data_IF_854082732993
#
_entry.id   IF_854082732993
#
_cell.length_a   1.000
_cell.length_b   1.000
_cell.length_c   1.000
_cell.angle_alpha   90.00
_cell.angle_beta   90.00
_cell.angle_gamma   90.00
#
_symmetry.space_group_name_H-M   'P 1'
#
loop_
_entity.id
_entity.type
_entity.pdbx_description
1 polymer ?
#
# COMPACT_ATOMS: atom_id res chain seq x y z
N UNK A 1 6.74 15.63 2.61
CA UNK A 1 5.95 14.03 2.67
C UNK A 1 6.09 13.10 1.79
N UNK A 2 6.38 11.82 1.89
CA UNK A 2 7.28 10.73 1.11
C UNK A 2 5.56 9.86 0.51
N UNK A 3 5.88 9.52 -0.34
CA UNK A 3 4.57 8.24 -0.65
C UNK A 3 5.00 6.67 0.81
N UNK A 4 5.50 6.78 1.19
CA UNK A 4 5.75 5.44 2.35
C UNK A 4 5.09 6.30 3.58
N UNK A 5 5.10 7.22 3.85
CA UNK A 5 4.33 7.82 4.99
C UNK A 5 2.88 8.32 4.83
N UNK A 6 2.75 8.37 3.68
CA UNK A 6 1.35 8.50 2.50
C UNK A 6 0.33 7.04 2.96
N UNK A 7 1.32 5.94 2.69
CA UNK A 7 1.07 4.46 2.55
C UNK A 7 0.63 4.26 3.81
N UNK A 8 1.44 4.60 4.74
CA UNK A 8 1.25 4.07 6.49
C UNK A 8 0.20 5.26 6.98
N UNK A 9 -0.51 6.13 6.53
CA UNK A 9 -1.34 7.26 6.92
C UNK A 9 -2.55 6.11 7.01
N UNK A 10 -2.55 6.09 5.23
CA UNK A 10 -3.88 5.66 4.74
C UNK A 10 -4.59 3.62 5.63
N UNK A 11 -3.27 3.43 6.05
CA UNK A 11 -2.87 1.88 6.90
C UNK A 11 -3.87 2.24 8.40
N UNK A 12 -3.30 3.36 8.79
CA UNK A 12 -3.26 3.71 10.25
C UNK A 12 -4.76 3.95 10.51
N UNK A 13 -5.49 4.77 9.31
CA UNK A 13 -6.85 4.95 9.01
C UNK A 13 -7.51 4.18 9.26
N UNK A 14 -7.59 2.72 8.12
CA UNK A 14 -8.03 1.85 7.75
C UNK A 14 -7.89 0.94 9.30
N UNK A 15 -7.10 1.08 9.93
CA UNK A 15 -7.01 0.18 11.28
C UNK A 15 -7.92 0.90 12.53
N UNK A 16 -7.62 2.37 12.30
CA UNK A 16 -8.31 3.20 13.17
C UNK A 16 -9.74 3.03 13.06
N UNK A 17 -10.51 2.67 11.35
CA UNK A 17 -12.21 2.90 10.93
C UNK A 17 -12.77 1.59 11.57
N UNK A 18 -12.04 0.48 11.79
CA UNK A 18 -12.14 -0.89 12.22
C UNK A 18 -13.09 -0.66 14.49
N UNK A 19 -11.77 -0.09 14.77
CA UNK A 19 -12.01 0.24 16.18
C UNK A 19 -13.25 1.32 16.49
N UNK A 20 -13.04 2.79 15.60
CA UNK A 20 -13.23 4.05 16.33
C UNK A 20 -14.89 3.51 15.48
N UNK A 21 -16.05 4.01 15.45
CA UNK A 21 -17.19 4.13 14.70
C UNK A 21 -17.48 5.80 14.73
N UNK A 22 -17.53 5.58 13.43
CA UNK A 22 -17.57 7.03 12.40
C UNK A 22 -19.02 7.88 13.05
N UNK A 23 -19.79 8.94 12.57
CA UNK A 23 -20.94 10.04 13.73
C UNK A 23 -21.64 9.47 13.19
N UNK A 24 -21.87 8.16 12.47
CA UNK A 24 -23.47 7.52 12.53
C UNK A 24 -23.00 6.27 12.98
N UNK A 25 -22.39 5.94 13.92
CA UNK A 25 -21.88 4.74 14.58
C UNK A 25 -21.56 3.69 13.96
N UNK A 26 -20.96 3.83 12.40
CA UNK A 26 -20.43 2.48 11.65
C UNK A 26 -19.30 2.27 12.09
N UNK A 27 -18.89 1.31 11.76
CA UNK A 27 -17.67 0.64 11.71
C UNK A 27 -16.82 -0.26 10.27
N UNK A 28 -15.57 0.51 9.60
CA UNK A 28 -15.23 -0.71 8.31
C UNK A 28 -15.43 0.41 7.31
N UNK A 29 -16.36 1.44 7.26
CA UNK A 29 -16.90 1.74 6.04
C UNK A 29 -15.44 2.40 5.48
N UNK A 30 -14.44 3.25 5.85
CA UNK A 30 -13.08 3.72 5.32
C UNK A 30 -13.01 2.51 4.28
N UNK A 31 -12.60 1.14 5.19
CA UNK A 31 -11.71 0.50 4.99
C UNK A 31 -12.66 -0.48 4.05
N UNK A 32 -13.64 -0.47 3.69
CA UNK A 32 -14.88 -0.85 2.71
C UNK A 32 -14.73 -0.13 1.34
N UNK A 33 -14.77 0.85 1.69
CA UNK A 33 -14.65 2.34 0.31
C UNK A 33 -13.20 2.08 0.17
N UNK A 34 -12.14 2.26 0.66
CA UNK A 34 -11.07 2.00 0.16
C UNK A 34 -10.92 0.67 -0.62
N UNK A 35 -11.34 -0.33 -0.05
CA UNK A 35 -11.27 -1.72 -0.58
C UNK A 35 -12.05 -2.18 -2.57
N UNK A 36 -13.12 -1.21 -2.57
CA UNK A 36 -13.81 -1.46 -3.21
C UNK A 36 -13.14 -0.39 -4.68
N UNK A 37 -12.12 0.66 -4.19
CA UNK A 37 -11.59 1.75 -5.17
C UNK A 37 -10.20 0.64 -5.61
N UNK A 38 -9.76 -0.08 -4.25
CA UNK A 38 -8.43 -1.18 -4.97
C UNK A 38 -9.08 -2.03 -5.79
N UNK A 39 -10.46 -2.68 -5.79
CA UNK A 39 -10.86 -3.72 -6.81
C UNK A 39 -11.03 -3.25 -7.88
N UNK A 40 -11.32 -1.90 -7.94
CA UNK A 40 -12.03 -0.72 -9.59
C UNK A 40 -10.34 -0.70 -10.12
N UNK A 41 -9.39 -0.36 -9.50
CA UNK A 41 -8.12 -0.27 -10.06
C UNK A 41 -7.40 -1.47 -10.59
N UNK A 42 -7.63 -2.73 -9.90
CA UNK A 42 -7.30 -3.84 -10.21
C UNK A 42 -8.12 -4.38 -11.86
N UNK A 43 -9.81 -4.05 -11.32
CA UNK A 43 -10.44 -4.86 -13.09
C UNK A 43 -9.92 -3.59 -13.56
N UNK A 44 -9.44 -2.41 -13.49
CA UNK A 44 -9.51 -0.91 -14.65
C UNK A 44 -7.73 -1.07 -14.93
N UNK A 45 -6.78 -1.59 -14.52
CA UNK A 45 -5.29 -1.91 -14.99
C UNK A 45 -4.56 -0.88 -14.33
N UNK A 46 -3.43 -1.11 -14.64
CA UNK A 46 -2.54 0.01 -14.94
C UNK A 46 -2.87 1.46 -15.78
N UNK A 47 -2.62 2.06 -15.28
CA UNK A 47 -3.34 3.02 -16.21
C UNK A 47 -4.26 3.99 -16.17
N UNK A 48 -5.30 3.15 -15.66
CA UNK A 48 -6.75 3.52 -15.80
C UNK A 48 -7.17 4.62 -15.35
N UNK A 49 -8.14 5.09 -14.90
CA UNK A 49 -8.90 6.17 -14.23
C UNK A 49 -9.29 5.85 -12.75
N UNK A 50 -9.73 4.20 -12.68
CA UNK A 50 -9.93 4.06 -12.01
C UNK A 50 -8.59 3.81 -10.59
N UNK A 51 -7.45 3.08 -11.60
CA UNK A 51 -6.06 3.29 -10.83
C UNK A 51 -5.47 4.61 -10.37
N UNK A 52 -5.49 5.94 -11.38
CA UNK A 52 -5.08 6.80 -10.82
C UNK A 52 -6.43 7.29 -9.45
N UNK A 53 -7.21 7.03 -9.58
CA UNK A 53 -8.00 7.17 -8.47
C UNK A 53 -7.69 6.84 -7.20
N UNK A 54 -7.49 5.71 -7.03
CA UNK A 54 -6.82 4.97 -5.90
C UNK A 54 -5.83 5.50 -5.57
N UNK A 55 -4.99 5.55 -6.23
CA UNK A 55 -3.24 5.66 -6.22
C UNK A 55 -3.05 7.36 -5.71
N UNK A 56 -4.07 8.51 -6.06
CA UNK A 56 -4.47 9.46 -5.20
C UNK A 56 -4.58 9.01 -3.42
N UNK A 57 -5.01 7.80 -3.03
CA UNK A 57 -5.18 8.43 -1.71
C UNK A 57 -3.45 8.06 -1.02
N UNK A 58 -2.86 8.02 -1.91
CA UNK A 58 -1.25 8.04 -1.61
C UNK A 58 -0.56 8.88 -1.78
N UNK A 59 -0.96 10.01 -2.49
CA UNK A 59 -0.09 11.27 -3.21
C UNK A 59 -0.78 12.46 -2.56
N UNK A 60 0.17 13.06 -2.10
CA UNK A 60 0.06 14.86 -1.43
C UNK A 60 -0.22 15.49 -3.27
N UNK A 61 0.58 15.40 -4.21
CA UNK A 61 1.08 16.42 -4.95
C UNK A 61 0.89 15.28 -6.26
N UNK A 62 0.89 16.34 -7.31
CA UNK A 62 0.63 15.87 -9.07
C UNK A 62 2.54 15.00 -9.39
N UNK A 63 3.55 15.67 -8.41
CA UNK A 63 4.58 14.60 -9.55
C UNK A 63 4.43 12.86 -8.42
N UNK A 64 3.72 13.34 -7.12
CA UNK A 64 4.06 11.68 -6.64
C UNK A 64 3.09 10.91 -7.13
N UNK A 65 1.93 11.44 -7.54
CA UNK A 65 0.89 10.62 -8.10
C UNK A 65 1.70 10.23 -9.78
N UNK A 66 2.04 10.86 -10.39
CA UNK A 66 2.93 11.04 -11.66
C UNK A 66 3.59 9.44 -11.01
N UNK A 67 4.79 9.61 -10.09
CA UNK A 67 5.18 8.08 -9.75
C UNK A 67 4.72 7.43 -9.63
N UNK A 68 3.35 6.72 -9.20
CA UNK A 68 2.32 6.05 -8.61
C UNK A 68 1.53 5.47 -10.15
N UNK A 69 1.70 6.67 -11.22
CA UNK A 69 0.73 6.20 -12.06
C UNK A 69 1.45 5.71 -13.43
N UNK A 70 2.12 6.68 -13.76
CA UNK A 70 3.36 7.11 -15.41
C UNK A 70 4.16 5.64 -15.24
N UNK A 71 4.22 4.93 -15.94
CA UNK A 71 5.49 3.95 -16.80
C UNK A 71 6.17 5.66 -17.15
N UNK A 72 7.69 5.29 -17.14
CA UNK A 72 8.47 6.35 -17.33
C UNK A 72 9.74 5.08 -17.99
N UNK A 73 9.94 5.53 -19.57
CA UNK A 73 11.29 5.31 -20.36
C UNK A 73 12.28 4.84 -19.49
N UNK A 74 12.56 3.66 -19.23
CA UNK A 74 14.02 2.99 -18.63
C UNK A 74 13.92 2.85 -17.40
N UNK A 75 12.63 2.57 -16.32
CA UNK A 75 12.77 2.79 -15.30
C UNK A 75 12.90 1.29 -15.13
N UNK A 76 13.38 0.64 -13.42
CA UNK A 76 13.61 -0.54 -13.61
C UNK A 76 12.39 -1.32 -13.55
N UNK A 77 12.62 -2.29 -13.63
CA UNK A 77 11.27 -3.31 -14.18
C UNK A 77 10.55 -3.77 -13.00
N UNK A 78 10.93 -3.73 -11.72
CA UNK A 78 10.13 -3.74 -10.45
C UNK A 78 9.45 -2.59 -9.81
N UNK A 79 9.10 -1.82 -10.87
CA UNK A 79 8.52 -0.66 -10.33
C UNK A 79 7.13 -0.66 -11.25
N UNK A 80 6.78 -0.94 -11.84
CA UNK A 80 5.53 -1.40 -11.95
C UNK A 80 4.88 -2.86 -11.10
N UNK A 81 5.82 -3.48 -10.68
CA UNK A 81 5.49 -4.45 -10.12
C UNK A 81 5.54 -3.79 -8.47
N UNK A 82 5.90 -3.19 -8.10
CA UNK A 82 5.85 -2.44 -6.84
C UNK A 82 4.52 -1.19 -6.88
N UNK A 83 4.25 -1.08 -7.51
CA UNK A 83 2.59 -0.48 -7.80
C UNK A 83 1.73 -1.08 -8.05
N UNK A 84 1.95 -2.51 -8.53
CA UNK A 84 0.59 -3.41 -8.48
C UNK A 84 0.77 -3.74 -7.11
N UNK A 85 2.06 -4.63 -5.92
CA UNK A 85 1.92 -5.00 -5.23
C UNK A 85 1.09 -3.50 -3.86
N UNK A 86 1.53 -2.24 -4.38
CA UNK A 86 0.07 -1.40 -3.50
C UNK A 86 -1.41 -1.33 -3.78
N UNK A 87 -1.66 -1.84 -5.07
CA UNK A 87 -3.34 -2.25 -4.93
C UNK A 87 -3.40 -3.06 -4.84
N UNK A 88 -2.36 -4.63 -5.04
CA UNK A 88 -2.97 -5.61 -4.40
C UNK A 88 -3.32 -6.21 -2.95
N UNK A 89 -2.31 -5.10 -2.03
CA UNK A 89 -2.66 -5.24 -0.67
C UNK A 89 -3.98 -4.87 0.02
N UNK A 90 -4.40 -3.81 -1.06
CA UNK A 90 -5.40 -3.00 -0.23
C UNK A 90 -6.76 -4.08 -0.45
N UNK A 91 -6.92 -4.93 -1.35
CA UNK A 91 -8.02 -6.11 -0.48
C UNK A 91 -7.48 -7.32 -0.19
N UNK A 92 -6.62 -7.65 0.87
CA UNK A 92 -6.10 -8.22 1.88
C UNK A 92 -7.28 -7.71 3.15
N UNK A 93 -7.43 -8.10 3.84
CA UNK A 93 -8.59 -7.63 5.17
C UNK A 93 -7.49 -7.31 6.09
N UNK A 94 -8.05 -6.44 6.51
CA UNK A 94 -6.75 -5.49 7.75
C UNK A 94 -6.95 -6.42 9.05
N UNK A 95 -6.38 -7.55 8.84
CA UNK A 95 -5.67 -8.82 9.64
C UNK A 95 -4.78 -9.94 8.14
N UNK A 96 -4.88 -9.33 7.40
CA UNK A 96 -3.75 -9.85 6.47
C UNK A 96 -2.30 -9.04 6.67
N UNK A 97 -1.29 -9.98 6.62
CA UNK A 97 0.06 -9.56 6.66
C UNK A 97 0.73 -9.59 5.57
N UNK A 98 1.80 -9.46 5.49
CA UNK A 98 2.53 -9.17 4.92
C UNK A 98 2.98 -11.31 4.00
N UNK A 99 2.36 -11.96 4.95
CA UNK A 99 3.03 -13.50 4.73
C UNK A 99 1.62 -13.97 3.40
N UNK A 100 2.40 -13.87 2.22
CA UNK A 100 2.13 -14.47 1.15
C UNK A 100 2.61 -15.85 0.79
N UNK A 101 1.84 -16.92 0.25
CA UNK A 101 2.43 -17.89 0.43
C UNK A 101 3.72 -18.35 -0.41
N UNK A 102 4.18 -17.51 -0.91
CA UNK A 102 5.65 -17.20 -1.13
C UNK A 102 6.80 -17.03 -0.42
N UNK A 103 6.09 -16.60 0.82
CA UNK A 103 6.85 -15.79 2.01
C UNK A 103 7.73 -14.39 1.46
N UNK A 104 7.39 -13.79 0.73
CA UNK A 104 7.53 -12.81 0.12
C UNK A 104 8.19 -11.46 1.57
N UNK A 105 7.77 -11.41 2.62
CA UNK A 105 8.31 -10.73 3.73
C UNK A 105 9.72 -11.45 4.23
N UNK A 106 10.04 -12.59 3.84
CA UNK A 106 11.30 -13.51 4.27
C UNK A 106 12.31 -13.19 3.50
N UNK A 107 11.53 -12.58 2.02
CA UNK A 107 12.88 -12.28 1.24
C UNK A 107 13.34 -11.54 0.90
N UNK A 108 12.37 -9.96 1.38
CA UNK A 108 12.51 -8.48 1.70
C UNK A 108 13.20 -8.54 3.13
N UNK A 109 13.07 -9.16 4.02
CA UNK A 109 14.06 -9.14 5.41
C UNK A 109 15.51 -9.73 4.59
N UNK A 110 15.75 -10.55 3.90
CA UNK A 110 16.84 -11.25 3.57
C UNK A 110 17.57 -10.07 2.32
N UNK A 111 17.02 -9.66 1.58
CA UNK A 111 17.28 -8.47 0.16
C UNK A 111 17.93 -7.35 1.38
N UNK A 112 17.45 -6.74 2.18
CA UNK A 112 17.18 -5.71 2.91
C UNK A 112 18.56 -6.22 3.95
N UNK A 113 18.80 -7.11 4.65
CA UNK A 113 19.87 -7.57 5.47
C UNK A 113 21.30 -8.09 4.82
N UNK A 114 21.06 -8.34 3.64
CA UNK A 114 22.37 -8.71 2.80
C UNK A 114 23.04 -7.65 1.61
N UNK A 115 21.66 -6.60 1.52
CA UNK A 115 22.66 -5.48 1.01
C UNK A 115 23.66 -4.51 1.80
N UNK A 116 24.66 -4.45 1.36
CA UNK A 116 26.04 -3.80 2.45
C UNK A 116 25.85 -2.50 2.40
N UNK A 117 24.86 -2.06 1.47
CA UNK A 117 24.90 -0.39 1.42
C UNK A 117 23.42 -0.07 1.68
N UNK A 118 22.38 -0.85 2.24
CA UNK A 118 21.18 -0.32 2.78
C UNK A 118 21.60 -0.47 4.61
N UNK A 119 21.12 0.77 5.60
CA UNK A 119 21.03 0.35 6.44
C UNK A 119 20.01 -0.47 6.92
N UNK A 120 20.70 -1.40 8.07
CA UNK A 120 19.27 -1.96 8.47
C UNK A 120 18.15 -1.74 8.60
N UNK A 121 17.10 -2.35 8.20
CA UNK A 121 15.51 -1.85 8.77
C UNK A 121 15.86 -1.16 10.60
N UNK A 122 15.85 -0.02 10.09
CA UNK A 122 15.50 0.06 11.64
C UNK A 122 14.38 -0.26 12.81
N UNK A 123 14.75 -0.91 13.22
CA UNK A 123 13.31 -1.97 14.08
C UNK A 123 12.36 -3.01 12.84
N UNK A 124 12.38 -4.34 13.51
CA UNK A 124 11.58 -5.20 12.97
C UNK A 124 9.80 -3.95 12.65
N UNK A 125 9.23 -4.38 11.85
CA UNK A 125 7.73 -3.33 11.75
C UNK A 125 7.36 -4.79 13.14
N UNK A 126 7.30 -4.15 14.14
CA UNK A 126 6.08 -4.55 15.74
C UNK A 126 5.11 -4.67 15.32
N UNK A 127 4.21 -5.52 14.50
CA UNK A 127 2.46 -5.79 14.40
C UNK A 127 2.11 -5.84 16.26
N UNK A 128 1.36 -4.75 16.89
CA UNK A 128 1.02 -5.42 17.69
C UNK A 128 0.48 -6.17 18.22
N UNK A 129 0.21 -6.99 19.66
CA UNK A 129 -0.68 -8.21 19.21
C UNK A 129 -1.94 -7.97 19.85
N UNK A 130 -2.75 -8.38 19.95
CA UNK A 130 -4.47 -8.01 19.54
C UNK A 130 -4.38 -7.58 21.47
#
# INVERSE_FOLDING_TARGET
MNIIENLEKVHVAVVRDKVVPNEAGQKGELGKAIGKLAVKAIMGGLKSDDWKTYMSLFADNAEQLKLLTEETQGEDSYLPEARAYIVSNAVCAAGTNTFTAARVDTQLINIVNNNPDNPPLAKPLIIPPL
#
